data_IF_360748757127
#
_entry.id   IF_360748757127
#
_cell.length_a   1.000
_cell.length_b   1.000
_cell.length_c   1.000
_cell.angle_alpha   90.00
_cell.angle_beta   90.00
_cell.angle_gamma   90.00
#
_symmetry.space_group_name_H-M   'P 1'
#
loop_
_entity.id
_entity.type
_entity.pdbx_description
1 polymer ?
#
# COMPACT_ATOMS: atom_id res chain seq x y z
N UNK A 1 16.59 9.18 22.13
CA UNK A 1 15.83 10.10 22.78
C UNK A 1 15.25 11.09 21.44
N UNK A 2 13.79 10.53 21.75
CA UNK A 2 12.50 11.00 21.17
C UNK A 2 13.16 12.66 21.61
N UNK A 3 12.91 13.75 20.71
CA UNK A 3 12.66 14.91 20.87
C UNK A 3 11.45 15.03 21.14
N UNK A 4 11.24 16.39 22.81
CA UNK A 4 10.19 16.30 23.38
C UNK A 4 8.91 16.50 22.21
N UNK A 5 8.05 16.02 21.82
CA UNK A 5 7.08 15.75 20.75
C UNK A 5 5.50 16.98 21.35
N UNK A 6 5.84 17.93 22.35
CA UNK A 6 5.06 18.52 23.04
C UNK A 6 5.34 19.79 22.88
N UNK A 7 6.24 20.50 21.92
CA UNK A 7 6.50 21.90 21.70
C UNK A 7 5.86 22.22 20.61
N UNK A 8 5.23 23.23 20.08
CA UNK A 8 4.34 23.95 19.04
C UNK A 8 5.69 23.95 17.97
N UNK A 9 5.61 23.48 16.90
CA UNK A 9 6.75 24.47 16.06
C UNK A 9 6.45 26.05 15.81
N UNK A 10 7.35 26.53 15.95
CA UNK A 10 7.57 27.66 15.69
C UNK A 10 7.11 28.64 14.36
N UNK A 11 6.42 29.57 14.11
CA UNK A 11 5.70 30.14 13.01
C UNK A 11 6.45 31.21 12.87
N UNK A 12 6.09 31.32 10.96
CA UNK A 12 6.33 32.94 10.64
C UNK A 12 5.02 33.85 10.60
N UNK A 13 5.19 35.11 10.61
CA UNK A 13 3.63 36.00 11.44
C UNK A 13 2.56 35.39 9.96
N UNK A 14 3.03 34.95 8.71
CA UNK A 14 2.43 34.68 7.65
C UNK A 14 1.16 33.39 7.86
N UNK A 15 2.38 32.39 8.70
CA UNK A 15 1.32 31.26 9.03
C UNK A 15 0.64 31.49 10.46
N UNK A 16 1.29 31.82 10.83
CA UNK A 16 0.71 32.51 12.45
C UNK A 16 -0.75 33.18 12.64
N UNK A 17 -0.53 33.64 11.65
CA UNK A 17 -2.20 34.60 11.02
C UNK A 17 -3.21 33.67 10.69
N UNK A 18 -2.84 32.60 10.56
CA UNK A 18 -3.89 31.53 9.86
C UNK A 18 -4.47 30.82 11.09
N UNK A 19 -5.79 30.81 10.75
CA UNK A 19 -6.96 29.99 12.23
C UNK A 19 -6.53 28.39 11.44
N UNK A 20 -5.77 27.45 11.36
CA UNK A 20 -5.66 26.32 11.03
C UNK A 20 -7.08 24.94 11.34
N UNK A 21 -7.34 25.27 12.69
CA UNK A 21 -8.17 25.12 13.48
C UNK A 21 -9.67 24.81 13.13
N UNK A 22 -9.74 26.52 12.70
CA UNK A 22 -10.94 26.89 12.04
C UNK A 22 -11.10 26.61 10.70
N UNK A 23 -10.15 26.17 9.63
CA UNK A 23 -10.24 25.74 8.42
C UNK A 23 -10.46 24.72 7.97
N UNK A 24 -9.55 23.52 9.27
CA UNK A 24 -10.09 22.28 9.12
C UNK A 24 -11.21 21.65 9.61
N UNK A 25 -12.06 22.73 10.02
CA UNK A 25 -13.39 22.58 10.81
C UNK A 25 -14.49 22.63 9.92
N UNK A 26 -14.20 23.83 9.51
CA UNK A 26 -15.69 24.32 8.53
C UNK A 26 -15.05 24.60 7.00
N UNK A 27 -14.08 23.95 6.61
CA UNK A 27 -13.58 24.20 5.73
C UNK A 27 -12.94 25.44 4.83
N UNK A 28 -12.66 24.90 3.64
CA UNK A 28 -11.70 26.53 2.70
C UNK A 28 -12.16 26.34 1.41
N UNK A 29 -12.57 26.75 0.73
CA UNK A 29 -13.16 26.40 -0.83
C UNK A 29 -11.82 27.18 -1.47
N UNK A 30 -11.42 26.58 -2.57
CA UNK A 30 -10.77 26.95 -3.19
C UNK A 30 -10.99 28.41 -3.91
N UNK A 31 -12.04 28.86 -4.45
CA UNK A 31 -12.04 30.87 -4.56
C UNK A 31 -11.36 31.15 -3.76
N UNK A 32 -11.97 30.93 -1.98
CA UNK A 32 -11.85 31.84 -1.37
C UNK A 32 -10.33 31.47 -0.52
N UNK A 33 -9.39 30.59 -1.30
CA UNK A 33 -7.69 30.38 -1.04
C UNK A 33 -7.22 31.40 -0.09
N UNK A 34 -6.14 31.36 0.70
CA UNK A 34 -5.38 32.06 1.83
C UNK A 34 -4.25 32.23 0.70
N UNK A 35 -3.43 33.17 0.54
CA UNK A 35 -2.53 33.28 0.23
C UNK A 35 -1.19 33.34 1.11
N UNK A 36 0.13 32.37 0.68
CA UNK A 36 1.10 32.13 1.89
C UNK A 36 2.17 32.77 1.58
N UNK A 37 2.56 33.39 -0.04
CA UNK A 37 3.05 34.08 -0.58
C UNK A 37 4.01 33.37 -1.16
N UNK A 38 5.28 33.98 -1.67
CA UNK A 38 6.19 33.16 -2.84
C UNK A 38 6.70 32.17 -2.04
N UNK A 39 7.03 31.15 -2.89
CA UNK A 39 7.47 29.80 -2.41
C UNK A 39 8.71 29.80 -1.81
N UNK A 40 9.78 30.71 -2.69
CA UNK A 40 11.24 30.88 -2.47
C UNK A 40 11.11 31.26 -1.20
N UNK A 41 10.44 32.65 -0.72
CA UNK A 41 9.96 33.17 1.06
C UNK A 41 9.57 31.76 1.81
N UNK A 42 8.48 30.71 1.30
CA UNK A 42 8.47 29.59 2.40
C UNK A 42 9.29 28.77 2.46
N UNK A 43 10.45 28.68 1.32
CA UNK A 43 11.26 27.78 1.31
C UNK A 43 12.59 28.17 2.20
N UNK A 44 13.00 29.32 2.03
CA UNK A 44 13.99 30.05 2.97
C UNK A 44 13.41 30.33 4.79
N UNK A 45 12.25 29.92 4.83
CA UNK A 45 11.19 30.04 6.04
C UNK A 45 11.33 28.46 6.55
N UNK A 46 11.92 27.50 5.30
CA UNK A 46 11.74 26.22 6.21
C UNK A 46 12.54 26.08 7.56
N UNK A 47 13.20 26.35 8.05
CA UNK A 47 14.06 25.48 8.65
C UNK A 47 13.88 26.70 10.45
N UNK A 48 13.02 27.44 10.22
CA UNK A 48 12.34 28.34 11.38
C UNK A 48 10.94 28.33 11.55
N UNK A 49 10.11 28.01 10.65
CA UNK A 49 8.48 27.90 10.35
C UNK A 49 8.23 26.41 10.02
N UNK A 50 7.46 25.87 11.31
CA UNK A 50 6.86 24.69 10.80
C UNK A 50 5.75 23.92 9.78
N UNK A 51 4.70 25.43 9.45
CA UNK A 51 4.14 24.91 8.37
C UNK A 51 5.00 25.07 6.89
N UNK A 52 5.83 26.29 6.87
CA UNK A 52 6.88 26.15 5.95
C UNK A 52 7.91 24.79 5.51
N UNK A 53 8.33 24.71 6.75
CA UNK A 53 9.04 23.23 6.71
C UNK A 53 8.07 22.14 5.77
N UNK A 54 6.62 21.88 6.00
CA UNK A 54 5.57 20.79 5.49
C UNK A 54 5.15 21.49 4.28
N UNK A 55 5.29 22.96 4.09
CA UNK A 55 5.14 22.98 2.23
C UNK A 55 5.95 22.91 1.81
N UNK A 56 6.99 23.54 2.39
CA UNK A 56 8.66 23.37 1.26
C UNK A 56 8.95 21.94 0.71
N UNK A 57 8.90 21.01 2.66
CA UNK A 57 8.80 19.36 1.83
C UNK A 57 8.00 18.79 1.09
N UNK A 58 7.11 19.34 0.97
CA UNK A 58 5.76 18.29 0.01
C UNK A 58 6.05 19.30 -1.53
N UNK A 59 6.29 20.26 -1.67
CA UNK A 59 6.65 20.24 -2.81
C UNK A 59 7.93 20.10 -3.67
N UNK A 60 8.77 20.06 -2.78
CA UNK A 60 10.36 19.57 -3.11
C UNK A 60 9.96 17.71 -3.49
N UNK A 61 9.49 17.01 -2.93
CA UNK A 61 9.71 15.82 -2.86
C UNK A 61 8.43 15.72 -4.22
N UNK A 62 7.36 16.17 -4.05
CA UNK A 62 6.27 15.83 -5.47
C UNK A 62 6.54 16.56 -6.43
N UNK A 63 7.39 17.62 -6.35
CA UNK A 63 7.47 18.26 -7.37
C UNK A 63 9.01 17.32 -8.41
N UNK A 64 10.12 16.45 -7.35
CA UNK A 64 11.32 16.05 -7.62
C UNK A 64 12.20 17.07 -7.93
N UNK A 65 12.09 18.10 -7.30
CA UNK A 65 13.12 19.43 -7.37
C UNK A 65 14.61 18.94 -7.52
N UNK A 66 15.08 17.44 -6.80
CA UNK A 66 16.83 17.40 -6.74
C UNK A 66 16.76 17.23 -8.28
N UNK A 67 15.93 16.57 -9.25
CA UNK A 67 16.19 16.00 -10.62
C UNK A 67 16.09 17.38 -11.38
N UNK A 68 16.09 18.63 -10.71
CA UNK A 68 15.52 19.57 -11.72
C UNK A 68 16.22 20.91 -10.79
N UNK A 69 17.45 20.88 -10.44
CA UNK A 69 18.13 22.19 -10.07
C UNK A 69 18.07 23.18 -9.81
N UNK A 70 17.99 23.51 -12.10
CA UNK A 70 17.79 24.41 -12.17
C UNK A 70 16.46 25.57 -12.75
N UNK A 71 15.29 24.45 -11.85
CA UNK A 71 14.13 25.01 -12.14
C UNK A 71 13.93 26.04 -11.40
N UNK A 72 13.07 26.94 -12.55
CA UNK A 72 12.84 28.47 -11.93
C UNK A 72 11.74 28.67 -10.96
N UNK A 73 11.93 29.11 -10.07
CA UNK A 73 10.71 28.93 -8.76
C UNK A 73 10.17 30.38 -9.10
N UNK A 74 10.70 31.24 -9.20
CA UNK A 74 10.77 32.51 -9.48
C UNK A 74 9.20 33.23 -9.40
N UNK A 75 8.65 33.76 -8.73
CA UNK A 75 7.00 34.57 -8.94
C UNK A 75 6.22 33.14 -8.77
N UNK A 76 6.62 32.05 -8.35
CA UNK A 76 5.37 30.65 -7.74
C UNK A 76 5.01 31.68 -6.59
N UNK A 77 3.38 31.81 -6.63
CA UNK A 77 2.52 31.86 -5.25
C UNK A 77 1.84 30.85 -5.18
N UNK A 78 2.09 31.05 -3.53
CA UNK A 78 1.37 29.25 -3.15
C UNK A 78 0.43 29.79 -1.63
N UNK A 79 -0.42 29.23 -2.56
CA UNK A 79 -2.43 29.33 -1.71
C UNK A 79 -2.65 28.23 -0.98
N UNK A 80 -3.61 28.36 0.15
CA UNK A 80 -4.32 27.28 0.65
C UNK A 80 -5.64 26.78 0.61
N UNK A 81 -6.06 26.07 0.34
CA UNK A 81 -7.11 25.73 0.79
C UNK A 81 -7.61 24.48 1.50
N UNK A 82 -9.12 23.95 1.83
CA UNK A 82 -9.35 22.76 2.40
C UNK A 82 -10.78 22.56 2.13
N UNK A 83 -10.63 22.17 0.49
CA UNK A 83 -12.36 21.96 0.33
C UNK A 83 -12.62 20.68 0.68
N UNK A 84 -13.87 20.24 0.69
CA UNK A 84 -14.98 19.28 1.22
C UNK A 84 -14.55 18.11 0.86
N UNK A 85 -14.25 17.21 1.80
CA UNK A 85 -14.20 15.99 1.99
C UNK A 85 -15.39 15.35 1.89
N UNK A 86 -15.73 14.51 0.82
CA UNK A 86 -17.53 13.57 1.01
C UNK A 86 -16.79 12.14 1.24
N UNK A 87 -17.17 11.77 2.36
CA UNK A 87 -17.21 10.37 3.17
C UNK A 87 -18.18 9.65 2.46
N UNK A 88 -17.98 8.24 1.49
CA UNK A 88 -19.01 7.45 0.97
C UNK A 88 -19.35 6.76 1.90
N UNK A 89 -20.93 6.50 1.52
CA UNK A 89 -21.51 5.74 2.22
C UNK A 89 -23.11 6.71 3.24
N UNK A 90 -24.04 5.66 3.51
CA UNK A 90 -25.08 5.72 4.34
C UNK A 90 -25.19 6.89 4.97
N UNK A 91 -24.24 7.17 6.29
CA UNK A 91 -24.04 8.25 7.00
C UNK A 91 -23.07 9.65 6.27
N UNK A 92 -22.99 9.87 5.29
CA UNK A 92 -21.90 10.63 4.77
C UNK A 92 -22.26 12.28 5.32
N UNK A 93 -21.26 12.60 5.78
CA UNK A 93 -20.90 13.86 6.81
C UNK A 93 -19.64 14.63 6.13
N UNK A 94 -20.01 15.65 5.77
CA UNK A 94 -18.93 17.01 5.39
C UNK A 94 -17.67 16.82 6.24
N UNK A 95 -16.63 16.65 5.21
CA UNK A 95 -15.29 16.94 6.24
C UNK A 95 -14.29 17.16 6.22
N UNK A 96 -13.25 17.79 6.60
CA UNK A 96 -12.15 18.94 6.04
C UNK A 96 -11.08 18.31 7.05
N UNK A 97 -10.64 17.13 6.29
CA UNK A 97 -9.21 16.50 7.05
C UNK A 97 -7.97 16.87 6.00
N UNK A 98 -8.16 17.71 5.26
CA UNK A 98 -6.40 18.27 4.59
C UNK A 98 -6.62 19.37 4.70
N UNK A 99 -5.07 19.83 4.11
CA UNK A 99 -4.80 21.22 3.95
C UNK A 99 -3.89 21.18 2.33
N UNK A 100 -4.65 21.66 1.39
CA UNK A 100 -4.25 21.34 -0.37
C UNK A 100 -3.22 22.89 0.21
N UNK A 101 -2.22 22.69 -0.75
CA UNK A 101 -1.35 23.43 -1.20
C UNK A 101 -1.56 24.10 -2.61
N UNK A 102 -1.98 25.48 -3.64
CA UNK A 102 -1.88 25.60 -4.68
C UNK A 102 -1.13 26.68 -4.92
N UNK A 103 -0.03 26.34 -5.44
CA UNK A 103 0.92 26.97 -6.69
C UNK A 103 0.52 27.62 -8.11
N UNK A 104 0.43 29.24 -8.08
CA UNK A 104 0.23 29.49 -8.82
C UNK A 104 0.24 29.68 -10.36
N UNK A 105 1.64 28.44 -10.34
CA UNK A 105 2.22 27.81 -11.78
C UNK A 105 2.49 26.84 -11.43
N UNK A 106 2.66 25.99 -12.26
CA UNK A 106 3.37 24.10 -11.99
C UNK A 106 4.19 24.64 -13.10
N UNK A 107 5.27 23.92 -13.20
CA UNK A 107 6.61 24.20 -13.87
C UNK A 107 6.31 23.13 -15.25
N UNK A 108 6.55 23.86 -16.50
CA UNK A 108 6.10 22.75 -17.16
C UNK A 108 6.60 21.41 -17.46
N UNK A 109 8.47 21.08 -17.01
CA UNK A 109 9.09 20.16 -16.87
C UNK A 109 8.60 19.25 -16.01
N UNK A 110 7.77 19.69 -14.85
CA UNK A 110 7.22 19.22 -13.69
C UNK A 110 6.11 18.67 -14.51
N UNK A 111 5.10 19.01 -14.76
CA UNK A 111 3.60 19.06 -15.36
C UNK A 111 4.12 17.55 -16.05
N UNK A 112 4.81 17.77 -17.13
CA UNK A 112 5.33 16.76 -18.26
C UNK A 112 5.39 15.45 -17.53
N UNK A 113 6.27 15.11 -16.66
CA UNK A 113 6.90 13.94 -16.15
C UNK A 113 5.81 13.42 -14.58
N UNK A 114 4.92 14.44 -14.04
CA UNK A 114 3.76 14.26 -13.28
C UNK A 114 2.89 13.70 -13.92
N UNK A 115 2.67 14.18 -15.14
CA UNK A 115 1.46 13.46 -16.30
C UNK A 115 1.49 12.37 -16.86
N UNK A 116 3.17 11.67 -17.07
CA UNK A 116 3.94 10.90 -17.77
C UNK A 116 3.94 9.43 -16.36
N UNK A 117 4.37 9.97 -15.34
CA UNK A 117 4.47 9.01 -14.09
C UNK A 117 2.49 8.59 -13.37
N UNK A 118 1.80 9.45 -13.84
CA UNK A 118 0.35 9.03 -13.48
C UNK A 118 -0.19 9.22 -12.48
N UNK A 119 0.76 10.44 -11.56
CA UNK A 119 0.92 10.34 -10.10
C UNK A 119 0.13 11.73 -9.77
N UNK A 120 -0.33 11.76 -8.31
CA UNK A 120 -1.13 12.06 -7.70
C UNK A 120 -0.60 13.18 -7.51
N UNK A 121 -1.44 14.43 -8.79
CA UNK A 121 -1.03 16.34 -9.06
C UNK A 121 -1.12 16.70 -7.25
N UNK A 122 -1.90 16.04 -6.44
CA UNK A 122 -2.30 16.67 -5.42
C UNK A 122 -1.51 17.21 -4.35
N UNK A 123 -0.22 18.34 -3.84
CA UNK A 123 -0.02 18.60 -2.36
C UNK A 123 -0.91 19.06 -1.55
N UNK A 124 -1.39 18.03 -0.76
CA UNK A 124 -2.05 17.57 0.28
C UNK A 124 -0.96 17.59 1.79
N UNK A 125 -1.58 17.91 3.01
CA UNK A 125 -1.08 17.82 4.13
C UNK A 125 -2.28 17.40 5.07
N UNK A 126 -1.88 16.31 6.05
CA UNK A 126 -2.91 15.82 6.58
C UNK A 126 -3.33 15.67 8.16
N UNK A 127 -4.43 16.24 8.72
CA UNK A 127 -4.43 16.12 10.02
C UNK A 127 -4.28 14.59 10.64
N UNK A 128 -3.55 14.17 11.97
CA UNK A 128 -2.58 13.16 12.07
C UNK A 128 -3.73 12.34 13.25
N UNK A 129 -4.48 11.23 13.08
CA UNK A 129 -6.21 10.98 13.94
C UNK A 129 -5.68 10.92 15.66
N UNK A 130 -4.45 11.45 16.38
CA UNK A 130 -4.28 11.63 17.51
C UNK A 130 -4.86 12.60 17.63
N UNK A 131 -5.38 13.73 16.51
CA UNK A 131 -5.76 15.26 17.02
C UNK A 131 -6.97 15.08 16.47
N UNK A 132 -7.76 13.98 16.03
CA UNK A 132 -8.96 13.81 15.90
C UNK A 132 -10.34 14.61 16.62
N UNK A 133 -10.20 14.48 18.03
CA UNK A 133 -10.99 14.91 18.73
C UNK A 133 -11.25 16.64 19.08
N UNK A 134 -9.60 17.04 19.01
CA UNK A 134 -9.56 18.54 18.64
C UNK A 134 -10.33 18.81 17.67
N UNK A 135 -11.15 18.04 16.77
CA UNK A 135 -11.68 18.59 15.77
C UNK A 135 -13.46 18.30 16.00
N UNK A 136 -13.47 17.29 17.09
CA UNK A 136 -14.92 16.74 17.34
C UNK A 136 -15.43 15.79 16.86
N UNK A 137 -14.41 14.83 15.92
CA UNK A 137 -14.13 14.04 14.69
C UNK A 137 -14.02 12.17 15.50
N UNK A 138 -14.58 11.55 14.53
CA UNK A 138 -14.03 9.96 15.11
C UNK A 138 -12.52 10.28 14.23
N UNK A 139 -11.39 8.98 14.41
CA UNK A 139 -10.31 8.69 14.12
C UNK A 139 -10.61 8.37 12.70
N UNK A 140 -11.46 8.17 11.78
CA UNK A 140 -11.58 7.64 10.48
C UNK A 140 -11.15 8.74 9.42
N UNK A 141 -10.42 8.31 8.13
CA UNK A 141 -10.06 9.45 7.47
C UNK A 141 -8.38 10.28 7.58
N UNK A 142 -8.25 10.14 8.88
CA UNK A 142 -7.15 11.21 9.54
C UNK A 142 -5.97 10.55 8.59
N UNK A 143 -4.75 11.02 8.94
CA UNK A 143 -3.49 10.48 8.62
C UNK A 143 -2.98 9.47 10.10
N UNK A 144 -2.64 8.26 9.95
CA UNK A 144 -1.52 7.79 10.76
C UNK A 144 -0.31 7.96 10.48
N UNK A 145 0.19 8.30 12.11
CA UNK A 145 1.44 7.90 12.15
C UNK A 145 2.03 6.88 11.84
N UNK A 146 3.34 6.94 11.19
CA UNK A 146 4.50 5.58 10.69
C UNK A 146 4.59 5.07 12.01
N UNK A 147 4.59 3.84 12.39
CA UNK A 147 5.25 3.39 13.50
C UNK A 147 6.51 2.54 12.85
N UNK A 148 7.75 2.02 13.85
CA UNK A 148 8.67 1.32 13.30
C UNK A 148 7.93 0.13 12.65
N UNK A 149 7.43 -0.70 13.93
CA UNK A 149 6.01 -2.08 13.17
C UNK A 149 5.20 -1.95 12.80
N UNK A 150 4.74 -2.84 12.30
CA UNK A 150 3.03 -3.09 11.32
C UNK A 150 2.53 -3.09 12.67
N UNK A 151 1.12 -2.80 12.83
CA UNK A 151 0.33 -2.95 14.20
C UNK A 151 -0.97 -4.47 13.40
N UNK A 152 -0.13 -4.87 14.10
CA UNK A 152 -1.33 -6.46 13.74
C UNK A 152 -2.55 -6.50 14.34
N UNK A 153 -2.59 -5.50 15.00
CA UNK A 153 -4.37 -5.82 16.09
C UNK A 153 -5.21 -4.87 14.79
N UNK A 154 -4.61 -3.56 14.25
CA UNK A 154 -5.18 -3.08 12.81
C UNK A 154 -5.38 -3.99 11.79
N UNK A 155 -4.21 -4.64 11.03
CA UNK A 155 -4.22 -6.00 10.24
C UNK A 155 -5.73 -6.78 10.57
N UNK A 156 -5.90 -7.46 11.62
CA UNK A 156 -7.03 -8.40 12.35
C UNK A 156 -8.21 -7.38 11.93
N UNK A 157 -8.42 -6.32 12.66
CA UNK A 157 -9.54 -5.54 12.56
C UNK A 157 -10.28 -5.54 11.05
N UNK A 158 -8.92 -4.66 9.98
CA UNK A 158 -9.15 -4.39 8.96
C UNK A 158 -9.95 -5.78 8.33
N UNK A 159 -9.37 -7.35 8.35
CA UNK A 159 -9.71 -8.53 8.01
C UNK A 159 -11.00 -8.67 8.49
N UNK A 160 -11.43 -8.77 9.84
CA UNK A 160 -12.50 -9.02 10.50
C UNK A 160 -13.78 -7.98 9.78
N UNK A 161 -13.53 -6.81 9.65
CA UNK A 161 -14.41 -5.56 9.18
C UNK A 161 -14.61 -6.30 8.02
N UNK A 162 -13.80 -6.52 7.20
CA UNK A 162 -14.12 -6.45 5.44
C UNK A 162 -14.64 -8.09 5.57
N UNK A 163 -14.97 -9.34 6.59
CA UNK A 163 -15.49 -10.36 6.32
C UNK A 163 -16.53 -10.13 6.80
N UNK A 164 -16.86 -9.22 7.76
CA UNK A 164 -18.39 -9.17 8.28
C UNK A 164 -19.09 -8.18 7.47
N UNK A 165 -18.53 -7.12 7.15
CA UNK A 165 -19.62 -5.75 5.91
C UNK A 165 -19.44 -5.98 4.66
N UNK A 166 -18.84 -6.87 4.54
CA UNK A 166 -18.60 -6.56 2.65
C UNK A 166 -19.19 -8.16 2.33
N UNK A 167 -19.50 -8.71 1.46
CA UNK A 167 -19.62 -9.58 0.36
C UNK A 167 -18.32 -9.77 -0.38
N UNK A 168 -17.50 -9.95 0.04
CA UNK A 168 -16.06 -10.02 -0.22
C UNK A 168 -15.87 -11.92 -0.66
N UNK A 169 -16.74 -12.58 -0.29
CA UNK A 169 -16.73 -14.02 -0.76
C UNK A 169 -17.07 -14.34 -1.98
N UNK A 170 -18.03 -13.53 -2.96
CA UNK A 170 -18.12 -13.75 -3.80
C UNK A 170 -17.70 -12.92 -5.30
N UNK A 171 -17.18 -14.09 -6.06
CA UNK A 171 -16.64 -13.34 -7.13
C UNK A 171 -17.20 -13.80 -8.66
N UNK A 172 -17.63 -13.04 -9.58
CA UNK A 172 -18.47 -13.45 -10.40
C UNK A 172 -17.96 -14.39 -11.04
N UNK A 173 -16.92 -15.04 -11.20
CA UNK A 173 -16.44 -16.00 -12.01
C UNK A 173 -15.86 -17.33 -11.50
N UNK A 174 -16.30 -16.95 -10.29
CA UNK A 174 -15.97 -18.46 -9.03
C UNK A 174 -16.83 -18.74 -8.61
N UNK A 175 -17.49 -20.51 -9.14
CA UNK A 175 -18.57 -20.59 -8.47
C UNK A 175 -18.43 -21.12 -6.87
N UNK A 176 -19.54 -21.19 -6.01
CA UNK A 176 -19.59 -21.16 -4.82
C UNK A 176 -18.95 -22.35 -4.07
N UNK A 177 -19.24 -23.77 -5.21
CA UNK A 177 -18.18 -25.14 -4.67
C UNK A 177 -17.16 -24.91 -5.03
N UNK A 178 -16.21 -24.28 -5.57
CA UNK A 178 -14.93 -24.28 -6.23
C UNK A 178 -14.22 -24.18 -5.00
N UNK A 179 -13.93 -25.99 -4.47
CA UNK A 179 -12.43 -26.15 -3.47
C UNK A 179 -11.25 -26.02 -3.85
N UNK A 180 -10.30 -26.17 -2.99
CA UNK A 180 -8.98 -26.24 -3.45
C UNK A 180 -8.92 -27.77 -3.67
N UNK A 181 -7.89 -27.89 -4.74
CA UNK A 181 -7.59 -29.56 -5.10
C UNK A 181 -6.61 -30.04 -4.09
N UNK A 182 -7.16 -31.42 -4.22
CA UNK A 182 -6.56 -32.11 -2.69
C UNK A 182 -4.49 -31.92 -3.17
N UNK A 183 -4.07 -32.02 -4.56
CA UNK A 183 -2.85 -31.98 -4.67
C UNK A 183 -2.19 -30.46 -4.42
N UNK A 184 -3.21 -29.55 -3.75
CA UNK A 184 -2.60 -28.01 -3.31
C UNK A 184 -1.96 -27.96 -1.83
N UNK A 185 -0.66 -27.78 -2.02
CA UNK A 185 0.03 -27.82 -0.78
C UNK A 185 0.41 -26.89 -0.71
N UNK A 186 0.70 -26.62 1.44
CA UNK A 186 0.21 -25.20 2.44
C UNK A 186 1.29 -25.78 2.83
N UNK A 187 2.09 -24.41 3.57
CA UNK A 187 3.22 -24.26 4.84
C UNK A 187 2.02 -24.25 5.60
N UNK A 188 2.14 -25.38 6.45
CA UNK A 188 1.52 -24.63 8.05
C UNK A 188 3.20 -24.58 9.05
N UNK A 189 2.53 -22.78 9.05
CA UNK A 189 3.55 -22.48 9.85
C UNK A 189 3.60 -22.36 11.62
N UNK A 190 2.76 -23.34 11.79
CA UNK A 190 3.33 -23.89 13.09
C UNK A 190 3.96 -25.27 13.40
N UNK A 191 3.95 -26.10 12.36
CA UNK A 191 4.38 -27.46 12.51
C UNK A 191 5.91 -26.72 11.54
N UNK A 192 6.03 -25.63 10.72
CA UNK A 192 7.17 -25.24 9.48
C UNK A 192 7.11 -26.75 8.67
N UNK A 193 6.25 -27.13 8.02
CA UNK A 193 6.41 -27.56 7.19
C UNK A 193 5.25 -27.97 5.78
N UNK A 194 5.37 -29.06 4.97
CA UNK A 194 4.56 -28.73 3.59
C UNK A 194 3.49 -29.76 4.07
N UNK A 195 2.51 -29.57 4.14
CA UNK A 195 1.38 -29.93 4.25
C UNK A 195 0.23 -30.04 3.00
N UNK A 196 -0.65 -31.08 2.57
CA UNK A 196 -1.72 -30.90 1.91
C UNK A 196 -2.82 -29.70 2.26
N UNK A 197 -3.46 -29.43 1.09
CA UNK A 197 -4.35 -28.28 1.42
C UNK A 197 -5.21 -28.75 1.87
N UNK A 198 -6.30 -28.93 3.01
CA UNK A 198 -7.73 -29.47 3.35
C UNK A 198 -8.67 -28.54 2.32
N UNK A 199 -9.77 -28.69 1.98
CA UNK A 199 -11.22 -28.41 0.88
C UNK A 199 -11.49 -26.85 1.71
N UNK A 200 -11.64 -26.55 3.15
CA UNK A 200 -11.76 -25.93 4.29
C UNK A 200 -10.78 -24.56 4.87
N UNK A 201 -9.61 -24.87 4.32
CA UNK A 201 -7.90 -24.50 5.01
C UNK A 201 -8.33 -22.95 4.92
N UNK A 202 -8.24 -22.33 5.48
CA UNK A 202 -7.77 -20.61 5.80
C UNK A 202 -6.58 -20.61 5.45
N UNK A 203 -5.85 -19.78 4.25
CA UNK A 203 -4.32 -19.44 4.32
C UNK A 203 -3.74 -18.13 3.81
N UNK A 204 -2.76 -17.86 4.21
CA UNK A 204 -2.50 -16.54 3.36
C UNK A 204 -2.01 -16.95 1.91
N UNK A 205 -1.82 -15.93 0.69
CA UNK A 205 -0.93 -16.14 0.00
C UNK A 205 0.58 -15.12 0.00
N UNK A 206 1.22 -15.66 -0.38
CA UNK A 206 2.62 -14.53 -0.42
C UNK A 206 3.03 -14.50 -2.23
N UNK A 207 2.96 -13.18 -2.45
CA UNK A 207 3.04 -12.87 -4.29
C UNK A 207 4.54 -11.77 -3.57
N UNK A 208 5.61 -11.79 -3.99
CA UNK A 208 7.05 -11.62 -4.15
C UNK A 208 7.98 -11.89 -4.99
N UNK A 209 9.04 -10.93 -5.28
CA UNK A 209 10.21 -10.92 -6.33
C UNK A 209 10.84 -12.24 -5.56
N UNK A 210 11.57 -13.29 -6.74
CA UNK A 210 12.05 -14.51 -5.99
C UNK A 210 13.76 -13.46 -6.32
N UNK A 211 14.35 -12.92 -7.11
CA UNK A 211 15.45 -12.89 -7.07
C UNK A 211 16.50 -13.08 -7.90
N UNK A 212 16.40 -14.76 -8.88
CA UNK A 212 17.33 -14.98 -8.96
C UNK A 212 17.05 -16.96 -8.88
N UNK A 213 18.37 -17.66 -9.17
CA UNK A 213 17.98 -18.78 -8.84
C UNK A 213 17.73 -19.17 -7.13
N UNK A 214 16.59 -19.87 -6.86
CA UNK A 214 16.06 -20.40 -5.48
C UNK A 214 16.57 -21.59 -4.93
N UNK A 215 17.27 -22.57 -5.49
CA UNK A 215 17.63 -23.52 -5.67
C UNK A 215 18.05 -24.14 -3.89
N UNK A 216 18.60 -23.14 -3.17
CA UNK A 216 18.45 -23.40 -1.81
C UNK A 216 17.27 -23.36 -0.83
N UNK A 217 16.22 -22.81 -1.18
CA UNK A 217 15.09 -22.32 -0.54
C UNK A 217 14.26 -23.48 -1.28
N UNK A 218 14.05 -23.66 -2.47
CA UNK A 218 12.82 -24.21 -3.25
C UNK A 218 12.65 -25.82 -3.61
N UNK A 219 11.21 -26.04 -3.10
CA UNK A 219 10.88 -27.50 -2.68
C UNK A 219 10.75 -28.21 -4.34
N UNK A 220 12.14 -29.07 -4.36
CA UNK A 220 12.11 -30.68 -5.48
C UNK A 220 12.01 -31.45 -4.88
N UNK A 221 11.56 -32.20 -5.88
CA UNK A 221 11.05 -33.77 -5.37
C UNK A 221 12.64 -34.51 -5.00
N UNK A 222 13.46 -34.05 -4.20
CA UNK A 222 14.10 -34.56 -3.74
C UNK A 222 14.32 -34.16 -2.18
N UNK A 223 13.83 -32.88 -1.77
CA UNK A 223 13.49 -32.38 -0.71
C UNK A 223 12.07 -32.02 -0.08
N UNK A 224 10.97 -32.64 -1.02
CA UNK A 224 9.74 -32.47 -0.71
C UNK A 224 9.16 -33.55 0.66
N UNK A 225 9.92 -34.65 0.52
CA UNK A 225 9.44 -35.75 2.06
C UNK A 225 9.92 -34.98 3.39
N UNK A 226 11.40 -34.79 3.16
CA UNK A 226 11.59 -34.10 4.44
C UNK A 226 10.68 -32.65 4.85
N UNK A 227 10.71 -31.85 4.13
CA UNK A 227 9.84 -30.60 3.85
C UNK A 227 8.46 -31.56 4.55
N UNK A 228 8.02 -32.34 4.62
CA UNK A 228 6.78 -32.90 5.14
C UNK A 228 6.53 -33.11 6.38
N UNK A 229 8.27 -33.06 6.81
CA UNK A 229 7.84 -33.17 8.28
C UNK A 229 7.83 -32.18 9.53
N UNK A 230 7.32 -32.29 10.92
CA UNK A 230 7.25 -31.29 11.40
C UNK A 230 9.04 -30.69 11.61
N UNK A 231 8.99 -29.58 11.50
CA UNK A 231 10.05 -28.58 11.26
C UNK A 231 10.94 -29.16 9.95
N UNK A 232 10.58 -29.87 9.09
CA UNK A 232 11.15 -29.95 7.80
C UNK A 232 11.58 -28.77 6.90
N UNK A 233 10.81 -27.56 7.77
CA UNK A 233 11.08 -25.95 7.01
C UNK A 233 12.43 -25.11 7.77
N UNK A 234 13.62 -25.57 7.60
CA UNK A 234 14.78 -24.76 8.40
C UNK A 234 14.41 -23.76 8.55
N UNK A 235 13.80 -22.78 9.32
CA UNK A 235 13.72 -20.99 9.48
C UNK A 235 14.72 -20.42 9.05
N UNK A 236 16.16 -20.99 9.70
CA UNK A 236 17.56 -20.53 8.94
C UNK A 236 17.97 -20.27 7.46
N UNK A 237 17.59 -21.27 6.90
CA UNK A 237 18.10 -21.13 5.73
C UNK A 237 16.75 -20.06 4.94
N UNK A 238 15.46 -20.17 5.54
CA UNK A 238 14.79 -19.53 4.37
C UNK A 238 15.22 -17.78 4.56
N UNK A 239 14.57 -17.74 3.33
CA UNK A 239 14.77 -15.85 3.08
C UNK A 239 14.18 -15.12 3.81
N UNK A 240 14.89 -13.85 4.04
CA UNK A 240 13.69 -12.80 5.00
C UNK A 240 12.47 -12.71 4.43
N UNK A 241 12.07 -12.29 3.27
CA UNK A 241 10.87 -12.11 2.72
C UNK A 241 9.95 -13.51 3.22
N UNK A 242 10.71 -15.04 3.42
CA UNK A 242 9.84 -15.66 3.16
C UNK A 242 9.25 -16.13 4.36
N UNK A 243 10.45 -15.73 5.86
CA UNK A 243 10.76 -15.78 7.17
C UNK A 243 9.74 -14.21 7.65
N UNK A 244 9.91 -13.28 7.08
CA UNK A 244 8.79 -12.53 7.46
C UNK A 244 7.04 -12.73 7.13
N UNK A 245 6.94 -13.21 6.16
CA UNK A 245 5.64 -13.54 5.78
C UNK A 245 5.04 -15.07 6.63
N UNK A 246 5.76 -15.62 6.56
CA UNK A 246 5.11 -16.72 8.24
C UNK A 246 5.38 -16.03 9.56
N UNK A 247 6.19 -15.45 9.73
CA UNK A 247 5.86 -14.40 10.55
C UNK A 247 4.93 -13.45 10.60
N UNK A 248 4.08 -12.89 9.80
CA UNK A 248 3.29 -12.24 9.88
C UNK A 248 1.81 -13.18 9.68
N UNK A 249 1.93 -14.42 9.04
CA UNK A 249 1.05 -15.14 8.55
C UNK A 249 0.25 -15.37 10.06
N UNK A 250 1.63 -16.05 11.41
CA UNK A 250 1.20 -16.41 12.58
C UNK A 250 0.65 -15.28 13.50
N UNK A 251 1.09 -14.27 13.42
CA UNK A 251 0.95 -12.84 14.17
C UNK A 251 -0.57 -12.67 13.29
N UNK A 252 -1.07 -12.70 12.57
CA UNK A 252 -2.51 -12.44 11.75
C UNK A 252 -3.62 -13.57 12.16
N UNK A 253 -3.07 -14.42 12.80
CA UNK A 253 -3.92 -15.53 13.50
C UNK A 253 -4.16 -16.64 12.43
N UNK A 254 -3.42 -16.25 10.95
CA UNK A 254 -3.78 -17.84 10.57
C UNK A 254 -2.82 -18.58 10.24
N UNK A 255 -2.91 -20.23 9.93
CA UNK A 255 -1.75 -21.10 10.51
C UNK A 255 -1.04 -21.88 8.86
N UNK A 256 -1.74 -21.56 7.56
CA UNK A 256 -1.34 -22.10 6.37
C UNK A 256 -0.72 -21.02 5.50
N UNK A 257 0.30 -20.95 4.63
CA UNK A 257 0.67 -19.63 3.79
C UNK A 257 0.97 -21.04 2.77
N UNK A 258 0.25 -20.21 1.40
CA UNK A 258 0.55 -20.61 0.23
C UNK A 258 2.02 -19.54 -0.54
N UNK A 259 2.98 -20.12 -0.98
CA UNK A 259 4.28 -19.40 -1.51
C UNK A 259 4.78 -20.86 -2.61
N UNK A 260 4.45 -19.64 -3.80
CA UNK A 260 5.00 -20.90 -5.00
C UNK A 260 6.00 -21.47 -4.99
N UNK A 261 7.14 -20.88 -4.80
CA UNK A 261 8.55 -21.72 -5.00
C UNK A 261 8.95 -22.89 -3.80
N UNK A 262 7.84 -22.92 -2.69
CA UNK A 262 7.62 -23.84 -1.56
C UNK A 262 6.36 -24.79 -2.23
N UNK A 263 5.45 -24.65 -2.46
CA UNK A 263 4.21 -25.36 -2.19
C UNK A 263 4.25 -25.93 -3.85
N UNK A 264 5.07 -25.24 -4.80
CA UNK A 264 5.30 -25.94 -6.40
C UNK A 264 6.33 -26.80 -6.65
N UNK A 265 6.55 -27.86 -7.02
CA UNK A 265 7.86 -28.50 -7.28
C UNK A 265 8.51 -27.93 -8.26
N UNK A 266 9.94 -27.09 -8.10
CA UNK A 266 10.14 -26.59 -8.68
C UNK A 266 11.00 -27.33 -10.10
N UNK A 267 11.50 -28.70 -9.51
CA UNK A 267 11.96 -29.50 -10.77
C UNK A 267 10.52 -30.32 -11.69
N UNK A 268 10.06 -30.30 -11.30
CA UNK A 268 8.46 -31.45 -12.11
C UNK A 268 7.86 -30.57 -12.68
N UNK A 269 7.94 -30.31 -14.10
CA UNK A 269 7.18 -29.46 -15.12
C UNK A 269 5.49 -29.95 -15.11
N UNK A 270 5.34 -31.22 -14.72
CA UNK A 270 4.18 -31.80 -14.37
C UNK A 270 3.19 -30.95 -13.18
N UNK A 271 3.56 -31.07 -12.16
CA UNK A 271 3.15 -30.61 -10.92
C UNK A 271 3.51 -28.76 -11.09
N UNK A 272 4.42 -27.91 -11.76
CA UNK A 272 4.30 -26.37 -12.21
C UNK A 272 3.13 -26.14 -13.02
N UNK A 273 3.01 -27.12 -14.15
CA UNK A 273 1.53 -27.08 -15.14
C UNK A 273 0.15 -27.32 -14.08
N UNK A 274 -0.12 -28.32 -13.63
CA UNK A 274 -0.82 -28.24 -12.65
C UNK A 274 -1.51 -27.08 -11.89
N UNK A 275 -0.42 -26.75 -11.03
CA UNK A 275 -0.44 -25.45 -9.81
C UNK A 275 -0.63 -24.30 -10.57
N UNK A 276 -0.14 -24.35 -11.58
CA UNK A 276 -0.16 -23.07 -12.50
C UNK A 276 -1.59 -22.62 -13.19
N UNK A 277 -1.98 -24.01 -13.68
CA UNK A 277 -3.61 -23.63 -13.93
C UNK A 277 -4.81 -23.10 -12.93
N UNK A 278 -4.22 -23.55 -11.74
CA UNK A 278 -5.75 -23.01 -10.67
C UNK A 278 -4.61 -21.92 -9.46
N UNK A 279 -3.73 -21.32 -10.69
CA UNK A 279 -3.28 -20.02 -9.83
C UNK A 279 -4.13 -18.74 -9.78
N UNK A 280 -5.09 -18.98 -10.00
CA UNK A 280 -6.72 -18.09 -10.21
C UNK A 280 -7.64 -17.85 -8.91
N UNK A 281 -8.01 -20.26 -8.95
CA UNK A 281 -8.61 -20.28 -7.65
C UNK A 281 -7.79 -20.51 -6.40
N UNK A 282 -6.34 -20.10 -6.75
CA UNK A 282 -5.38 -20.14 -5.31
C UNK A 282 -5.23 -18.76 -4.83
N UNK A 283 -5.00 -17.90 -5.68
CA UNK A 283 -4.91 -15.77 -5.11
C UNK A 283 -6.19 -15.62 -4.69
N UNK A 284 -7.38 -16.02 -5.29
CA UNK A 284 -9.29 -15.66 -5.09
C UNK A 284 -9.62 -16.83 -4.12
N UNK A 285 -9.21 -17.66 -2.93
CA UNK A 285 -9.60 -17.90 -2.53
C UNK A 285 -8.79 -17.92 -1.04
N UNK A 286 -7.32 -17.36 -1.02
CA UNK A 286 -6.61 -16.88 -0.02
C UNK A 286 -7.49 -15.88 1.06
N UNK A 287 -7.39 -15.79 2.11
CA UNK A 287 -8.25 -15.30 3.15
C UNK A 287 -7.24 -13.81 2.67
N UNK A 288 -6.07 -13.42 2.89
CA UNK A 288 -5.28 -12.56 2.26
C UNK A 288 -4.48 -12.71 1.70
N UNK A 289 -3.83 -11.38 0.58
CA UNK A 289 -2.55 -11.99 0.17
C UNK A 289 -2.13 -10.68 0.23
N UNK A 290 -0.67 -11.44 1.18
CA UNK A 290 0.67 -10.53 1.56
C UNK A 290 1.62 -10.27 -0.24
N UNK A 291 1.87 -8.90 -0.54
CA UNK A 291 2.50 -8.44 -1.57
C UNK A 291 3.57 -7.61 -1.08
N UNK A 292 4.98 -7.99 -1.30
CA UNK A 292 6.16 -7.87 -1.05
C UNK A 292 6.96 -6.90 -2.23
N UNK A 293 6.54 -5.49 -2.25
CA UNK A 293 6.39 -4.51 -3.55
C UNK A 293 7.81 -3.78 -3.05
N UNK A 294 7.91 -3.96 -1.63
CA UNK A 294 9.14 -3.36 -1.20
C UNK A 294 10.74 -3.28 -1.77
N UNK A 295 11.17 -4.88 -2.12
CA UNK A 295 12.18 -5.28 -2.16
C UNK A 295 12.71 -5.23 -3.69
N UNK A 296 14.12 -6.13 -4.00
CA UNK A 296 14.20 -6.42 -5.14
C UNK A 296 14.40 -7.71 -5.33
N UNK A 297 14.55 -8.44 -4.13
CA UNK A 297 14.12 -10.03 -4.29
C UNK A 297 13.89 -10.95 -2.88
N UNK A 298 14.09 -12.01 -2.56
CA UNK A 298 13.63 -12.81 -1.73
C UNK A 298 14.53 -12.44 -0.55
N UNK A 299 15.36 -12.09 -0.44
CA UNK A 299 16.31 -11.83 0.79
C UNK A 299 15.87 -10.30 1.54
N UNK A 300 15.11 -9.50 1.03
CA UNK A 300 14.39 -8.60 1.07
C UNK A 300 13.62 -8.74 2.92
N UNK A 301 13.71 -7.63 3.93
CA UNK A 301 12.62 -7.78 4.45
C UNK A 301 11.12 -7.49 4.25
N UNK A 302 10.32 -7.41 4.84
CA UNK A 302 8.80 -7.07 4.64
C UNK A 302 8.97 -6.01 5.84
N UNK A 303 9.24 -4.40 4.94
CA UNK A 303 9.00 -3.30 6.29
C UNK A 303 8.20 -2.97 7.13
N UNK A 304 8.46 -3.68 8.49
CA UNK A 304 8.05 -3.22 9.72
C UNK A 304 7.39 -4.60 10.23
N UNK A 305 7.94 -5.69 9.70
CA UNK A 305 7.69 -7.29 10.35
C UNK A 305 8.60 -7.20 11.12
N UNK A 306 9.82 -7.20 11.02
CA UNK A 306 11.10 -7.74 11.92
C UNK A 306 11.72 -6.03 12.19
N UNK A 307 12.26 -6.07 13.81
CA UNK A 307 12.52 -4.52 13.78
C UNK A 307 13.95 -4.05 13.02
N UNK A 308 14.04 -2.59 12.87
CA UNK A 308 14.50 -2.53 12.10
C UNK A 308 14.36 -2.17 10.48
N UNK A 309 13.61 -3.10 10.10
CA UNK A 309 13.73 -3.53 8.62
C UNK A 309 12.93 -2.51 8.01
N UNK A 310 11.97 -1.26 8.96
CA UNK A 310 11.44 -0.20 8.18
C UNK A 310 12.58 1.18 8.35
N UNK A 311 12.92 2.25 7.37
CA UNK A 311 13.51 3.11 7.24
C UNK A 311 12.86 4.48 7.72
N UNK A 312 12.02 4.40 6.43
CA UNK A 312 10.87 5.67 6.11
C UNK A 312 10.65 6.65 7.38
N UNK A 313 10.91 7.94 7.38
CA UNK A 313 10.20 8.67 8.27
C UNK A 313 9.42 9.85 7.93
N UNK A 314 8.26 9.26 8.47
CA UNK A 314 7.13 10.67 8.01
C UNK A 314 7.58 12.23 8.74
N UNK A 315 6.94 13.15 7.71
CA UNK A 315 7.26 14.48 7.75
C UNK A 315 6.32 15.21 8.63
N UNK A 316 6.46 15.11 10.25
CA UNK A 316 5.50 15.58 10.81
C UNK A 316 5.80 16.90 11.85
N UNK A 317 4.85 17.55 11.88
CA UNK A 317 5.14 19.01 12.26
C UNK A 317 3.47 19.27 13.39
N UNK A 318 3.84 19.80 14.65
CA UNK A 318 2.50 20.38 15.19
C UNK A 318 2.66 21.67 14.88
N UNK A 319 1.68 22.19 14.36
CA UNK A 319 1.49 23.61 14.17
C UNK A 319 0.05 23.92 14.53
N UNK A 320 0.03 25.30 15.40
CA UNK A 320 -0.55 25.53 16.16
C UNK A 320 -1.36 24.47 17.07
N UNK A 321 -0.73 23.84 17.59
CA UNK A 321 -1.11 22.51 18.59
C UNK A 321 -2.09 21.43 18.13
N UNK A 322 -1.97 20.95 16.32
CA UNK A 322 -2.19 20.18 15.67
C UNK A 322 -0.95 19.39 14.80
N UNK A 323 -0.60 18.07 15.11
CA UNK A 323 -0.14 17.34 14.62
C UNK A 323 -0.47 17.57 13.02
N UNK A 324 0.29 17.91 11.87
CA UNK A 324 -0.24 17.93 10.46
C UNK A 324 1.33 16.71 9.67
N UNK A 325 0.94 16.09 9.11
CA UNK A 325 2.09 15.45 8.11
C UNK A 325 2.15 15.31 6.74
N UNK A 326 2.86 15.16 6.14
CA UNK A 326 2.89 14.94 4.39
C UNK A 326 2.09 13.44 4.47
N UNK A 327 1.64 13.44 3.48
CA UNK A 327 1.11 11.90 3.49
C UNK A 327 2.30 11.20 2.82
N UNK A 328 2.69 10.16 2.52
CA UNK A 328 3.43 9.23 1.93
C UNK A 328 2.86 9.14 0.64
N UNK A 329 3.17 8.56 -0.13
CA UNK A 329 3.22 8.17 -1.53
C UNK A 329 2.07 7.51 -1.79
N UNK A 330 0.74 7.62 -2.74
CA UNK A 330 -0.05 6.45 -2.57
C UNK A 330 0.10 5.28 -2.98
N UNK A 331 -0.45 4.10 -3.10
CA UNK A 331 -0.02 2.97 -3.65
C UNK A 331 0.03 2.55 -5.07
N UNK A 332 -0.58 3.56 -6.12
CA UNK A 332 -0.47 3.55 -7.22
C UNK A 332 1.12 4.24 -7.42
N UNK A 333 1.72 5.40 -7.31
CA UNK A 333 2.82 5.30 -7.38
C UNK A 333 3.95 4.73 -6.38
N UNK A 334 3.58 3.88 -5.40
CA UNK A 334 4.70 3.47 -4.74
C UNK A 334 4.68 1.74 -5.63
N UNK A 335 3.46 1.43 -6.56
CA UNK A 335 3.94 0.17 -7.18
C UNK A 335 4.33 0.51 -8.63
N UNK A 336 4.30 1.42 -9.13
CA UNK A 336 4.94 2.19 -10.36
C UNK A 336 6.05 1.75 -10.33
N UNK A 337 6.77 2.30 -8.91
CA UNK A 337 8.16 2.63 -8.79
C UNK A 337 8.98 0.74 -8.63
N UNK A 338 7.98 0.05 -8.37
CA UNK A 338 8.32 -1.81 -7.55
C UNK A 338 8.89 -2.44 -8.76
N UNK A 339 9.78 -2.78 -8.23
CA UNK A 339 10.50 -4.17 -9.29
C UNK A 339 8.98 -4.94 -9.25
N UNK A 340 8.55 -5.33 -8.37
CA UNK A 340 7.29 -6.31 -8.22
C UNK A 340 6.46 -6.13 -9.22
N UNK A 341 6.18 -4.70 -9.56
CA UNK A 341 5.23 -4.56 -10.88
C UNK A 341 5.16 -5.08 -12.23
N UNK A 342 6.85 -4.82 -12.49
CA UNK A 342 7.51 -5.24 -13.93
C UNK A 342 7.23 -6.76 -14.15
N UNK A 343 6.77 -7.57 -13.35
CA UNK A 343 6.25 -9.28 -13.77
C UNK A 343 5.04 -9.58 -14.20
N UNK A 344 5.19 -9.81 -15.38
CA UNK A 344 3.94 -10.31 -16.33
C UNK A 344 3.05 -11.49 -15.56
N UNK A 345 3.61 -12.01 -14.09
CA UNK A 345 2.58 -12.38 -13.32
C UNK A 345 1.94 -11.91 -12.30
N UNK A 346 2.51 -10.88 -11.58
CA UNK A 346 1.72 -9.94 -10.64
C UNK A 346 0.54 -9.10 -10.70
N UNK A 347 0.10 -9.13 -12.23
CA UNK A 347 -1.28 -8.77 -12.39
C UNK A 347 -2.70 -9.61 -12.14
N UNK A 348 -2.14 -11.06 -12.77
CA UNK A 348 -3.13 -12.06 -12.23
C UNK A 348 -2.99 -12.45 -10.61
N UNK A 349 -1.82 -11.97 -9.78
CA UNK A 349 -1.53 -12.30 -8.49
C UNK A 349 -2.87 -10.85 -7.92
N UNK A 350 -2.21 -9.88 -8.52
CA UNK A 350 -3.48 -8.92 -7.74
C UNK A 350 -5.12 -8.54 -8.06
N UNK A 351 -4.97 -8.92 -9.24
CA UNK A 351 -6.59 -8.48 -9.43
C UNK A 351 -7.03 -10.01 -9.12
N UNK A 352 -6.55 -11.54 -8.74
CA UNK A 352 -7.42 -12.23 -8.11
C UNK A 352 -7.15 -12.27 -6.61
N UNK A 353 -6.50 -11.38 -5.98
CA UNK A 353 -6.73 -11.47 -4.60
C UNK A 353 -7.60 -10.37 -4.48
N UNK A 354 -8.74 -10.93 -3.27
CA UNK A 354 -9.80 -10.51 -2.42
C UNK A 354 -9.67 -9.45 -1.55
N UNK A 355 -8.37 -9.83 -0.60
CA UNK A 355 -7.65 -9.07 0.30
C UNK A 355 -6.27 -8.70 -0.01
N UNK A 356 -6.09 -7.55 0.23
CA UNK A 356 -4.47 -7.45 -0.38
C UNK A 356 -3.55 -6.84 0.77
N UNK A 357 -2.61 -7.03 1.72
CA UNK A 357 -1.75 -6.52 2.15
C UNK A 357 -0.50 -5.82 1.53
N UNK A 358 -0.18 -4.74 0.88
CA UNK A 358 0.94 -4.45 -0.11
C UNK A 358 1.95 -3.94 0.94
N UNK A 359 2.97 -4.44 1.11
CA UNK A 359 4.60 -4.09 1.76
C UNK A 359 4.91 -2.91 0.68
N UNK A 360 5.32 -1.81 0.75
CA UNK A 360 5.94 -1.20 -0.22
C UNK A 360 7.38 -0.50 0.48
N UNK A 361 8.24 0.00 -0.39
CA UNK A 361 9.17 0.94 0.38
C UNK A 361 8.56 2.08 1.39
N UNK A 362 7.31 2.28 1.80
CA UNK A 362 7.12 3.74 2.00
C UNK A 362 6.34 3.32 3.10
N UNK A 363 5.23 2.55 2.67
CA UNK A 363 4.00 1.56 3.98
C UNK A 363 3.72 0.42 3.26
N UNK A 364 2.85 0.50 4.32
CA UNK A 364 2.19 -1.09 4.35
C UNK A 364 0.34 -0.37 4.08
N UNK A 365 0.07 -0.84 2.67
CA UNK A 365 -1.49 -0.74 2.81
C UNK A 365 -2.56 -2.20 2.71
N UNK A 366 -3.97 -1.90 2.96
CA UNK A 366 -4.97 -2.89 3.05
C UNK A 366 -5.86 -2.32 1.74
N UNK A 367 -5.83 -3.31 0.93
CA UNK A 367 -7.01 -3.12 0.02
C UNK A 367 -8.00 -4.32 0.39
N UNK A 368 -9.28 -4.18 -0.33
CA UNK A 368 -10.09 -5.04 -0.93
C UNK A 368 -10.69 -4.92 -2.03
N UNK A 369 -11.43 -5.82 -2.91
CA UNK A 369 -12.34 -6.10 -3.83
C UNK A 369 -13.91 -6.18 -3.50
N UNK A 370 -14.58 -5.17 -3.59
CA UNK A 370 -16.07 -5.95 -2.92
C UNK A 370 -16.66 -5.97 -4.55
N UNK A 371 -17.48 -6.88 -4.88
CA UNK A 371 -18.28 -7.24 -6.85
C UNK A 371 -19.34 -6.26 -6.37
N UNK A 372 -18.67 -5.86 -7.38
CA UNK A 372 -19.83 -4.03 -8.09
C UNK A 372 -18.87 -2.90 -7.66
N UNK A 373 -17.93 -2.31 -7.73
CA UNK A 373 -17.07 -1.67 -7.80
C UNK A 373 -17.75 -0.24 -6.83
N UNK A 374 -17.57 -0.62 -5.37
CA UNK A 374 -17.08 -0.09 -4.43
C UNK A 374 -15.92 -0.04 -3.29
N UNK A 375 -14.93 0.41 -3.72
CA UNK A 375 -13.47 0.51 -3.02
C UNK A 375 -13.59 1.19 -2.09
N UNK A 376 -13.71 0.87 -1.25
CA UNK A 376 -13.66 1.47 0.13
C UNK A 376 -12.29 1.70 0.64
N UNK A 377 -11.49 3.08 0.01
CA UNK A 377 -10.09 3.25 0.50
C UNK A 377 -9.90 4.13 1.50
N UNK A 378 -9.36 4.06 2.53
CA UNK A 378 -9.55 4.94 3.61
C UNK A 378 -8.29 6.05 3.39
N UNK A 379 -7.96 5.93 2.27
CA UNK A 379 -7.39 7.08 1.62
C UNK A 379 -8.51 7.89 0.75
N UNK A 380 -8.76 8.90 0.09
CA UNK A 380 -9.89 9.31 -0.74
C UNK A 380 -9.27 9.49 -1.89
N UNK A 381 -9.59 8.94 -2.90
CA UNK A 381 -9.84 9.24 -4.62
C UNK A 381 -7.86 8.08 -4.72
N UNK A 382 -8.14 6.90 -5.18
CA UNK A 382 -8.05 6.63 -6.57
C UNK A 382 -8.96 5.64 -7.14
N UNK A 383 -9.48 6.24 -8.09
CA UNK A 383 -10.19 4.70 -8.93
C UNK A 383 -9.43 4.47 -9.62
N UNK A 384 -8.86 3.37 -9.79
CA UNK A 384 -8.28 2.54 -10.59
C UNK A 384 -9.79 1.69 -11.42
N UNK A 385 -10.55 2.48 -12.25
CA UNK A 385 -11.10 2.85 -13.70
C UNK A 385 -9.49 1.70 -14.26
N UNK A 386 -9.65 0.81 -14.57
CA UNK A 386 -8.44 -0.10 -15.17
C UNK A 386 -9.40 0.22 -16.68
N UNK A 387 -8.97 1.12 -17.36
CA UNK A 387 -9.85 1.48 -18.78
C UNK A 387 -9.26 0.25 -19.34
N UNK A 388 -10.06 -0.84 -19.47
CA UNK A 388 -9.95 -1.95 -20.15
C UNK A 388 -10.26 -1.60 -21.72
N UNK A 389 -8.94 -1.64 -22.35
CA UNK A 389 -9.19 -1.35 -24.13
C UNK A 389 -10.67 -1.88 -24.71
N UNK A 390 -11.45 -1.52 -25.22
CA UNK A 390 -12.66 -1.57 -25.66
C UNK A 390 -12.07 -3.19 -26.64
N UNK A 391 -12.33 -4.07 -26.24
CA UNK A 391 -12.10 -5.42 -26.96
C UNK A 391 -13.21 -4.92 -28.27
N UNK A 392 -12.49 -4.91 -29.50
CA UNK A 392 -13.44 -5.26 -30.62
C UNK A 392 -14.69 -6.66 -30.48
N UNK A 393 -15.81 -6.61 -30.60
CA UNK A 393 -16.47 -7.83 -30.16
C UNK A 393 -15.97 -8.78 -30.95
N UNK A 394 -15.82 -9.90 -30.41
CA UNK A 394 -15.35 -11.03 -31.23
C UNK A 394 -14.12 -12.16 -30.71
N UNK A 395 -14.80 -12.85 -30.43
CA UNK A 395 -14.36 -14.09 -30.18
C UNK A 395 -13.71 -13.97 -28.45
N UNK A 396 -14.47 -15.07 -27.78
CA UNK A 396 -14.01 -15.06 -26.33
C UNK A 396 -12.76 -16.35 -26.78
N UNK A 397 -11.59 -15.07 -26.10
CA UNK A 397 -9.99 -16.07 -26.04
C UNK A 397 -10.05 -16.64 -24.94
N UNK A 398 -9.92 -18.16 -24.36
CA UNK A 398 -9.59 -18.72 -23.22
C UNK A 398 -8.51 -18.67 -22.81
N UNK A 399 -8.52 -18.46 -21.46
CA UNK A 399 -7.52 -18.25 -20.38
C UNK A 399 -6.05 -19.30 -20.60
N UNK A 400 -6.23 -19.98 -21.13
CA UNK A 400 -5.57 -21.36 -21.39
C UNK A 400 -4.47 -21.73 -22.22
N UNK A 401 -4.07 -20.02 -22.93
CA UNK A 401 -3.05 -20.21 -23.43
C UNK A 401 -1.39 -19.17 -23.58
N UNK A 402 -1.16 -19.30 -22.56
CA UNK A 402 -0.33 -18.18 -22.04
C UNK A 402 1.04 -18.98 -21.62
N UNK A 403 1.40 -20.31 -22.42
CA UNK A 403 2.74 -21.43 -21.74
C UNK A 403 3.98 -20.75 -22.59
N UNK A 404 3.90 -20.22 -23.34
CA UNK A 404 4.40 -20.29 -24.86
C UNK A 404 5.74 -18.95 -24.46
N UNK A 405 5.98 -18.27 -23.64
CA UNK A 405 6.75 -17.05 -23.54
C UNK A 405 7.05 -17.00 -22.26
N UNK A 406 7.95 -18.14 -22.03
CA UNK A 406 9.78 -17.61 -21.68
C UNK A 406 10.24 -19.32 -21.11
N UNK A 407 11.14 -19.55 -21.93
CA UNK A 407 11.97 -20.65 -21.69
C UNK A 407 13.08 -19.77 -21.59
#
# INVERSE_FOLDING_TARGET
MTPSLRSSSTLCATCAALDIKQILRDGLREEDKVCLGLLLDIMDKSDRCGLCSLVSDLIRRRWRLHDFPNADLRNVICHLSSPEFVKAGPRGGKSYHRLYIHPSRRLPDIQRQLVAAEAALHLDIQLLEEDSRKMSRSRDFHGRRLKEEVDISLVKKWIKCCELEHDCESVWWRRSDDCLPDFVRMIDVTKMALVPASPDCRYVALSYVWGGPGDYYWTTTKNINSRGHPTGLDAGILPATIRDAIHLTRRIGERYLWIGALCILQDSPADKGTQICIMDLIYSRATITIFAASGNGVRDDLPGISSGSRTITQHIKCVQGLHLAIPLPPLSEALNESIWNTRGWTFQEILLSRRRLVFTRHQMYFEYVVGESKTLSSTPMFRTAVHLPEYPQGNPMNVRNYTDAVG
#
